data_IF_636863201187
#
_entry.id   IF_636863201187
#
_cell.length_a   1.000
_cell.length_b   1.000
_cell.length_c   1.000
_cell.angle_alpha   90.00
_cell.angle_beta   90.00
_cell.angle_gamma   90.00
#
_symmetry.space_group_name_H-M   'P 1'
#
loop_
_entity.id
_entity.type
_entity.pdbx_description
1 polymer ?
#
# COMPACT_ATOMS: atom_id res chain seq x y z
N UNK A 1 10.70 -2.29 38.58
CA UNK A 1 9.72 -2.86 37.88
C UNK A 1 9.15 -4.06 37.97
N UNK A 2 9.62 -4.81 38.71
CA UNK A 2 8.67 -6.30 39.28
C UNK A 2 7.24 -6.02 39.61
N UNK A 3 7.18 -5.12 40.51
CA UNK A 3 6.15 -4.01 41.67
C UNK A 3 5.12 -3.66 40.50
N UNK A 4 5.62 -3.23 39.47
CA UNK A 4 4.72 -2.40 38.58
C UNK A 4 3.84 -3.83 37.78
N UNK A 5 4.61 -4.43 37.01
CA UNK A 5 4.11 -5.71 36.38
C UNK A 5 3.14 -6.24 37.20
N UNK A 6 3.48 -6.74 38.51
CA UNK A 6 2.38 -6.98 39.76
C UNK A 6 0.76 -6.31 39.73
N UNK A 7 1.09 -5.10 39.63
CA UNK A 7 -0.34 -4.32 39.56
C UNK A 7 -0.48 -4.17 38.29
N UNK A 8 -0.09 -4.57 37.26
CA UNK A 8 -0.63 -4.28 35.65
C UNK A 8 -1.49 -5.60 35.78
N UNK A 9 -0.66 -6.76 35.94
CA UNK A 9 -1.61 -7.84 35.95
C UNK A 9 -2.57 -8.36 36.98
N UNK A 10 -3.03 -7.58 38.52
CA UNK A 10 -3.97 -7.11 39.12
C UNK A 10 -5.30 -6.44 38.63
N UNK A 11 -4.39 -5.67 37.88
CA UNK A 11 -5.83 -4.73 37.18
C UNK A 11 -6.22 -5.49 36.22
N UNK A 12 -5.50 -6.20 35.27
CA UNK A 12 -6.10 -7.07 33.98
C UNK A 12 -6.75 -8.15 34.71
N UNK A 13 -6.49 -8.62 35.71
CA UNK A 13 -7.49 -9.70 36.46
C UNK A 13 -8.86 -8.96 37.14
N UNK A 14 -8.86 -7.73 37.58
CA UNK A 14 -10.20 -6.76 38.04
C UNK A 14 -11.00 -6.53 36.61
N UNK A 15 -10.51 -6.19 35.66
CA UNK A 15 -10.84 -5.88 34.39
C UNK A 15 -11.73 -6.93 33.67
N UNK A 16 -11.10 -8.13 33.73
CA UNK A 16 -11.83 -9.39 33.04
C UNK A 16 -12.91 -9.74 34.45
N UNK A 17 -12.59 -9.94 35.43
CA UNK A 17 -14.01 -9.95 36.28
C UNK A 17 -15.13 -8.92 36.59
N UNK A 18 -14.77 -7.63 36.11
CA UNK A 18 -15.69 -6.90 35.96
C UNK A 18 -16.54 -7.02 34.49
N UNK A 19 -15.74 -7.09 33.35
CA UNK A 19 -16.22 -8.26 32.15
C UNK A 19 -16.91 -9.32 32.28
N UNK A 20 -16.62 -9.96 33.46
CA UNK A 20 -17.30 -11.12 33.06
C UNK A 20 -18.84 -11.02 34.01
N UNK A 21 -18.85 -10.21 35.05
CA UNK A 21 -19.44 -10.00 36.14
C UNK A 21 -20.65 -8.78 35.16
N UNK A 22 -20.17 -8.17 33.91
CA UNK A 22 -21.20 -7.11 32.71
C UNK A 22 -21.87 -8.28 32.72
N UNK A 23 -20.87 -9.17 31.29
CA UNK A 23 -21.77 -10.39 31.00
C UNK A 23 -23.10 -10.51 31.68
N UNK A 24 -22.89 -11.28 32.91
CA UNK A 24 -23.91 -11.81 33.90
C UNK A 24 -24.53 -11.34 34.12
N UNK A 25 -24.53 -9.33 34.41
CA UNK A 25 -25.73 -8.65 34.30
C UNK A 25 -26.78 -8.55 33.45
N UNK A 26 -25.75 -8.39 32.15
CA UNK A 26 -26.49 -8.20 30.58
C UNK A 26 -27.32 -8.98 30.36
N UNK A 27 -27.22 -10.73 30.51
CA UNK A 27 -28.40 -11.76 30.19
C UNK A 27 -29.34 -11.61 30.99
N UNK A 28 -28.95 -11.25 32.20
CA UNK A 28 -30.08 -10.98 33.18
C UNK A 28 -31.00 -9.90 33.25
N UNK A 29 -30.32 -8.85 32.68
CA UNK A 29 -30.89 -7.55 33.05
C UNK A 29 -31.78 -7.29 31.63
N UNK A 30 -31.21 -7.60 30.39
CA UNK A 30 -31.90 -7.76 29.20
C UNK A 30 -33.08 -8.54 29.28
N UNK A 31 -33.23 -9.18 29.58
CA UNK A 31 -34.93 -10.27 29.97
C UNK A 31 -35.48 -9.14 30.70
N UNK A 32 -35.14 -9.41 32.11
CA UNK A 32 -35.82 -8.39 33.41
C UNK A 32 -36.11 -7.28 33.23
N UNK A 33 -35.33 -6.38 32.62
CA UNK A 33 -35.51 -4.92 32.48
C UNK A 33 -36.82 -4.45 31.30
N UNK A 34 -36.74 -5.34 30.23
CA UNK A 34 -37.62 -5.59 29.15
C UNK A 34 -38.97 -5.74 29.62
N UNK A 35 -39.03 -7.19 30.38
CA UNK A 35 -40.11 -7.57 31.29
C UNK A 35 -40.63 -6.50 32.27
N UNK A 36 -39.93 -6.17 32.94
CA UNK A 36 -40.82 -5.07 33.37
C UNK A 36 -40.92 -3.44 33.08
N UNK A 37 -40.04 -3.16 31.71
CA UNK A 37 -40.74 -2.50 31.22
C UNK A 37 -42.13 -2.85 30.60
N UNK A 38 -42.16 -3.71 30.20
CA UNK A 38 -43.57 -4.80 29.45
C UNK A 38 -44.25 -4.48 30.32
N UNK A 39 -44.25 -5.22 31.29
CA UNK A 39 -44.87 -5.54 32.58
C UNK A 39 -45.81 -4.24 33.17
N UNK A 40 -45.12 -3.24 33.84
CA UNK A 40 -45.23 -1.91 34.14
C UNK A 40 -45.72 -0.72 33.40
N UNK A 41 -45.51 -0.59 32.04
CA UNK A 41 -46.12 0.27 31.27
C UNK A 41 -47.35 -0.03 30.65
N UNK A 42 -48.04 -1.27 30.74
CA UNK A 42 -49.35 -1.76 30.47
C UNK A 42 -50.67 -1.17 30.72
N UNK A 43 -50.50 -1.33 32.25
CA UNK A 43 -51.82 -0.93 32.53
C UNK A 43 -52.17 1.00 32.97
N UNK A 44 -51.21 1.51 32.41
CA UNK A 44 -51.48 3.32 33.29
C UNK A 44 -51.68 3.91 32.09
N UNK A 45 -51.47 3.89 30.63
CA UNK A 45 -51.89 5.08 29.38
C UNK A 45 -50.96 5.98 29.48
N UNK A 46 -49.66 6.18 30.70
CA UNK A 46 -48.86 6.95 30.57
C UNK A 46 -48.12 7.14 29.26
N UNK A 47 -48.54 8.31 28.38
CA UNK A 47 -47.26 9.05 27.45
C UNK A 47 -46.14 9.61 28.44
N UNK A 48 -44.71 9.03 27.81
CA UNK A 48 -43.82 9.27 28.37
C UNK A 48 -43.56 10.52 28.50
N UNK A 49 -43.72 11.59 29.22
CA UNK A 49 -43.26 13.20 29.64
C UNK A 49 -41.65 12.68 30.00
N UNK A 50 -41.10 13.98 29.51
CA UNK A 50 -39.51 13.86 29.71
C UNK A 50 -39.36 14.48 30.98
N UNK A 51 -38.35 13.45 31.64
CA UNK A 51 -38.41 13.49 33.18
C UNK A 51 -37.73 14.82 33.69
N UNK A 52 -38.17 15.91 34.52
CA UNK A 52 -37.17 17.22 34.71
C UNK A 52 -36.39 17.02 36.15
N UNK A 53 -35.84 15.93 36.74
CA UNK A 53 -35.16 15.58 37.55
C UNK A 53 -33.64 15.52 36.61
N UNK A 54 -33.20 15.76 37.94
CA UNK A 54 -31.14 14.87 37.76
C UNK A 54 -30.87 13.61 37.97
N UNK A 55 -31.64 12.91 38.14
CA UNK A 55 -31.46 11.21 38.41
C UNK A 55 -32.39 10.68 37.02
N UNK A 56 -32.91 11.53 36.04
CA UNK A 56 -33.39 11.46 35.04
C UNK A 56 -32.51 11.35 33.80
N UNK A 57 -31.51 12.67 34.11
CA UNK A 57 -30.37 12.85 32.64
C UNK A 57 -29.62 11.89 33.46
N UNK A 58 -29.15 11.50 34.66
CA UNK A 58 -28.23 10.25 34.61
C UNK A 58 -28.44 8.90 34.02
N UNK A 59 -29.68 8.29 33.88
CA UNK A 59 -30.44 7.37 33.89
C UNK A 59 -30.22 7.37 31.55
N UNK A 60 -30.73 8.61 31.02
CA UNK A 60 -30.52 8.98 29.80
C UNK A 60 -29.54 8.60 29.38
N UNK A 61 -28.56 9.47 30.13
CA UNK A 61 -26.70 9.12 29.89
C UNK A 61 -26.32 7.91 30.04
N UNK A 62 -26.59 7.17 30.76
CA UNK A 62 -26.08 5.98 31.12
C UNK A 62 -26.66 4.99 29.72
N UNK A 63 -28.24 4.97 29.39
CA UNK A 63 -28.81 4.59 28.14
C UNK A 63 -28.21 4.84 27.01
N UNK A 64 -27.56 6.32 26.75
CA UNK A 64 -26.76 6.65 25.66
C UNK A 64 -25.56 6.02 25.29
N UNK A 65 -24.73 6.52 26.38
CA UNK A 65 -23.60 5.50 26.89
C UNK A 65 -23.62 3.55 26.39
N UNK A 66 -24.82 3.31 26.97
CA UNK A 66 -25.00 1.58 26.21
C UNK A 66 -25.29 1.65 25.28
N UNK A 67 -26.07 2.49 24.69
CA UNK A 67 -26.61 2.44 22.86
C UNK A 67 -24.86 2.60 22.44
N UNK A 68 -24.22 3.41 22.66
CA UNK A 68 -22.90 3.60 21.95
C UNK A 68 -21.77 2.09 22.02
N UNK A 69 -21.44 1.85 23.16
CA UNK A 69 -20.87 0.78 23.61
C UNK A 69 -21.00 -0.50 22.70
N UNK A 70 -22.45 -0.26 22.65
CA UNK A 70 -22.99 -1.82 21.74
C UNK A 70 -22.87 -1.63 20.24
N UNK A 71 -23.29 -0.05 19.82
CA UNK A 71 -22.32 0.09 18.41
C UNK A 71 -20.96 0.21 18.14
N UNK A 72 -19.95 0.01 19.14
CA UNK A 72 -18.20 0.01 19.17
C UNK A 72 -18.22 -1.34 19.22
N UNK A 73 -19.26 -1.90 19.88
CA UNK A 73 -18.79 -3.97 20.01
C UNK A 73 -19.25 -4.31 18.68
N UNK A 74 -20.27 -3.98 18.06
CA UNK A 74 -20.79 -4.06 16.74
C UNK A 74 -19.60 -4.18 15.64
N UNK A 75 -18.85 -2.52 15.91
CA UNK A 75 -17.98 -1.94 14.91
C UNK A 75 -16.68 -3.25 15.19
N UNK A 76 -16.07 -3.35 16.33
CA UNK A 76 -15.30 -4.56 16.49
C UNK A 76 -15.65 -5.81 16.44
N UNK A 77 -16.62 -5.78 16.37
CA UNK A 77 -16.80 -7.76 16.90
C UNK A 77 -15.83 -8.50 15.46
N UNK A 78 -15.00 -7.77 14.44
CA UNK A 78 -14.03 -8.50 13.95
C UNK A 78 -12.69 -8.40 14.37
N UNK A 79 -12.11 -7.30 15.09
CA UNK A 79 -10.91 -7.17 16.25
C UNK A 79 -10.71 -7.62 16.93
N UNK A 80 -9.58 -7.97 16.82
CA UNK A 80 -9.03 -8.68 18.27
C UNK A 80 -7.60 -8.59 18.50
N UNK A 81 -7.60 -7.91 19.86
CA UNK A 81 -6.26 -7.69 19.97
C UNK A 81 -5.81 -8.83 20.88
N UNK A 82 -4.29 -9.30 20.64
CA UNK A 82 -4.29 -10.80 21.36
C UNK A 82 -2.62 -11.02 21.20
N UNK A 83 -1.99 -12.03 21.53
CA UNK A 83 -0.65 -11.84 21.97
C UNK A 83 -0.07 -13.10 20.77
N UNK A 84 0.45 -12.35 19.99
CA UNK A 84 0.74 -13.67 18.48
C UNK A 84 1.85 -14.26 19.28
N UNK A 85 2.24 -15.64 18.45
CA UNK A 85 3.05 -16.78 18.66
C UNK A 85 4.34 -16.50 18.86
N UNK A 86 4.96 -14.63 18.40
CA UNK A 86 6.13 -14.72 19.58
C UNK A 86 6.09 -13.71 20.66
N UNK A 87 4.97 -14.34 21.29
CA UNK A 87 4.55 -13.32 22.70
C UNK A 87 4.68 -11.70 22.48
N UNK A 88 4.32 -11.54 21.03
CA UNK A 88 4.23 -10.18 20.61
C UNK A 88 2.58 -9.85 20.61
N UNK A 89 2.43 -8.05 20.97
CA UNK A 89 0.88 -7.82 20.30
C UNK A 89 0.94 -7.81 19.11
N UNK A 90 -0.39 -8.38 18.88
CA UNK A 90 -1.20 -8.50 17.75
C UNK A 90 -2.70 -8.02 17.55
N UNK A 91 -2.93 -7.38 16.53
CA UNK A 91 -4.33 -6.70 16.05
C UNK A 91 -4.10 -8.01 14.82
N UNK A 92 -5.58 -9.09 15.04
CA UNK A 92 -6.34 -9.49 14.18
C UNK A 92 -7.78 -9.14 13.51
N UNK A 93 -7.73 -9.43 12.28
CA UNK A 93 -8.87 -9.10 11.97
C UNK A 93 -9.53 -10.53 11.41
N UNK A 94 -10.86 -10.73 11.54
CA UNK A 94 -11.89 -12.00 11.52
C UNK A 94 -12.67 -11.75 10.90
N UNK A 95 -13.08 -12.91 9.78
CA UNK A 95 -14.03 -12.47 8.74
C UNK A 95 -14.78 -11.15 8.22
N UNK A 96 -13.22 -10.40 8.04
CA UNK A 96 -14.15 -9.44 7.22
C UNK A 96 -12.87 -8.77 6.69
N UNK A 97 -13.11 -7.67 5.78
CA UNK A 97 -12.15 -7.05 4.82
C UNK A 97 -11.66 -6.03 5.34
N UNK A 98 -10.31 -5.34 5.40
CA UNK A 98 -10.00 -3.81 5.57
C UNK A 98 -10.13 -3.33 4.61
N UNK A 99 -10.78 -2.07 4.53
CA UNK A 99 -10.82 -1.17 3.20
C UNK A 99 -10.28 0.35 3.74
N UNK A 100 -9.35 0.39 2.95
CA UNK A 100 -8.58 2.09 2.96
C UNK A 100 -9.25 2.96 2.05
N UNK A 101 -9.69 4.04 2.89
CA UNK A 101 -10.55 5.11 1.61
C UNK A 101 -10.00 6.65 2.10
N UNK A 102 -9.92 6.78 0.53
CA UNK A 102 -9.54 8.71 1.19
C UNK A 102 -10.80 9.60 1.26
N UNK A 103 -12.20 8.82 1.60
CA UNK A 103 -13.53 9.27 1.56
C UNK A 103 -14.21 10.31 0.36
N UNK A 104 -13.74 10.46 -1.04
CA UNK A 104 -13.98 10.74 -1.91
C UNK A 104 -14.83 9.82 -2.91
N UNK A 105 -15.57 8.94 -2.59
CA UNK A 105 -15.61 8.16 -2.92
C UNK A 105 -15.62 7.50 -4.52
N UNK A 106 -13.87 7.50 -4.75
CA UNK A 106 -13.69 7.00 -6.42
C UNK A 106 -12.10 6.74 -5.96
N UNK A 107 -11.41 5.47 -6.43
CA UNK A 107 -10.05 5.49 -6.23
C UNK A 107 -9.15 5.94 -7.16
N UNK A 108 -9.65 6.83 -8.36
CA UNK A 108 -8.69 8.16 -9.49
C UNK A 108 -9.22 8.91 -8.56
N UNK A 109 -8.41 9.26 -7.28
CA UNK A 109 -8.80 10.30 -6.73
C UNK A 109 -7.33 11.25 -5.26
N UNK A 110 -6.83 11.73 -5.20
CA UNK A 110 -5.73 11.94 -3.96
C UNK A 110 -6.03 13.30 -3.29
N UNK A 111 -5.75 13.04 -2.14
CA UNK A 111 -5.55 13.65 -1.07
C UNK A 111 -5.01 13.17 0.17
N UNK A 112 -3.78 12.38 0.05
CA UNK A 112 -3.31 12.24 0.62
C UNK A 112 -3.45 10.81 2.07
N UNK A 113 -4.52 10.48 1.61
CA UNK A 113 -5.71 9.43 2.54
C UNK A 113 -5.85 8.24 1.83
N UNK A 114 -6.72 7.44 3.15
CA UNK A 114 -6.63 6.16 2.49
C UNK A 114 -5.42 5.16 1.77
N UNK A 115 -4.32 5.23 2.58
CA UNK A 115 -2.79 4.22 2.10
C UNK A 115 -2.65 3.48 3.40
N UNK A 116 -1.93 2.52 3.05
CA UNK A 116 -1.44 1.70 4.25
C UNK A 116 0.11 1.61 4.08
N UNK A 117 0.53 2.36 5.33
CA UNK A 117 2.28 2.41 5.25
C UNK A 117 2.20 1.42 6.40
N UNK A 118 3.75 0.86 6.10
CA UNK A 118 4.25 0.11 6.75
C UNK A 118 5.65 0.32 7.07
N UNK A 119 6.02 0.96 8.46
CA UNK A 119 7.20 1.70 8.87
C UNK A 119 6.53 2.87 8.71
N UNK A 120 7.42 4.03 9.00
CA UNK A 120 7.28 5.37 9.69
C UNK A 120 7.59 6.41 8.50
N UNK A 121 8.25 5.57 6.97
CA UNK A 121 8.43 6.29 6.11
C UNK A 121 9.52 8.05 6.33
N UNK A 122 10.39 8.05 7.07
CA UNK A 122 10.90 8.98 7.60
C UNK A 122 11.12 9.77 6.10
N UNK A 123 11.49 11.02 6.44
CA UNK A 123 11.05 11.98 5.28
C UNK A 123 12.75 11.73 4.65
N UNK A 124 13.37 11.71 3.54
CA UNK A 124 14.48 12.07 3.12
C UNK A 124 14.82 13.90 2.71
N UNK A 125 16.15 13.92 2.95
CA UNK A 125 16.79 15.39 2.53
C UNK A 125 15.29 15.82 1.35
N UNK A 126 15.46 16.97 2.19
CA UNK A 126 14.26 17.92 0.97
C UNK A 126 12.49 17.48 1.25
N UNK A 127 12.60 16.79 2.13
CA UNK A 127 10.82 16.09 2.75
C UNK A 127 10.77 15.05 1.90
N UNK A 128 9.75 14.75 2.21
CA UNK A 128 8.36 13.22 1.40
C UNK A 128 7.35 14.31 0.64
N UNK A 129 6.84 13.40 -0.36
CA UNK A 129 5.87 14.02 -1.11
C UNK A 129 4.88 12.70 -1.07
N UNK A 130 3.91 13.03 0.10
CA UNK A 130 2.93 12.05 0.27
C UNK A 130 1.27 12.37 0.00
N UNK A 131 1.08 13.55 -1.34
CA UNK A 131 -0.12 13.53 -1.44
C UNK A 131 -1.24 12.30 -2.13
N UNK A 132 -0.40 11.20 -2.86
CA UNK A 132 -1.03 10.43 -3.30
C UNK A 132 -2.38 9.59 -2.74
N UNK A 133 -2.55 8.83 -3.04
CA UNK A 133 -4.47 7.73 -2.46
C UNK A 133 -3.99 6.60 -2.60
N UNK A 134 -4.85 5.69 -1.81
CA UNK A 134 -4.74 4.17 -2.13
C UNK A 134 -3.54 3.54 -2.00
N UNK A 135 -2.06 4.21 -1.77
CA UNK A 135 -1.04 3.30 -2.23
C UNK A 135 -0.78 2.20 -0.97
N UNK A 136 0.05 1.65 -0.97
CA UNK A 136 0.74 0.79 -0.32
C UNK A 136 1.99 1.18 0.03
N UNK A 137 2.72 1.64 0.86
CA UNK A 137 4.14 2.04 1.60
C UNK A 137 4.41 1.08 2.30
N UNK A 138 5.71 0.93 1.67
CA UNK A 138 6.78 -0.29 3.13
C UNK A 138 8.11 0.59 2.63
N UNK A 139 8.82 1.07 3.57
CA UNK A 139 9.97 1.57 4.02
C UNK A 139 10.04 2.80 4.62
N UNK A 140 11.25 3.08 4.02
CA UNK A 140 11.65 4.55 4.29
C UNK A 140 11.83 5.52 3.11
N UNK A 141 11.34 6.89 3.40
CA UNK A 141 12.17 8.12 2.70
C UNK A 141 10.97 8.11 1.37
N UNK A 142 9.92 7.33 1.01
CA UNK A 142 8.92 7.23 -0.10
C UNK A 142 8.32 8.45 -0.84
N UNK A 143 8.53 8.92 -1.79
CA UNK A 143 7.51 9.69 -2.49
C UNK A 143 5.95 8.74 -2.87
N UNK A 144 4.77 9.40 -3.03
CA UNK A 144 3.75 8.62 -3.52
C UNK A 144 3.12 9.94 -3.79
N UNK A 145 2.93 10.48 -5.26
CA UNK A 145 1.80 11.32 -5.49
C UNK A 145 0.67 11.31 -6.37
N UNK A 146 0.38 9.74 -6.91
CA UNK A 146 -0.60 9.29 -7.33
C UNK A 146 -1.46 8.71 -6.45
N UNK A 147 -2.43 7.39 -7.00
CA UNK A 147 -2.74 6.81 -6.54
C UNK A 147 -3.40 4.65 -6.96
N UNK A 148 -3.42 4.20 -6.35
CA UNK A 148 -3.59 3.09 -6.53
C UNK A 148 -2.03 1.93 -6.67
N UNK A 149 -0.87 2.53 -6.42
CA UNK A 149 0.62 2.26 -6.47
C UNK A 149 0.60 1.14 -5.10
N UNK A 150 2.18 0.94 -5.56
CA UNK A 150 2.92 0.11 -4.77
C UNK A 150 4.57 0.46 -4.23
N UNK A 151 4.82 1.28 -3.41
CA UNK A 151 6.12 1.47 -3.26
C UNK A 151 6.86 0.97 -1.90
N UNK A 152 7.78 -0.10 -1.97
CA UNK A 152 8.39 -0.74 -1.14
C UNK A 152 10.19 -0.50 -1.37
N UNK A 153 10.66 -0.53 -0.27
CA UNK A 153 12.31 -0.16 0.35
C UNK A 153 13.02 0.72 0.67
N UNK A 154 13.67 1.54 -0.20
CA UNK A 154 14.38 3.10 0.15
C UNK A 154 14.18 3.73 -0.98
N UNK A 155 13.74 5.44 -0.35
CA UNK A 155 13.91 6.38 -0.98
C UNK A 155 13.37 6.56 -2.42
N UNK A 156 12.58 4.94 -2.65
CA UNK A 156 12.18 4.97 -4.00
C UNK A 156 10.84 6.24 -4.01
N UNK A 157 10.43 6.06 -5.37
CA UNK A 157 8.64 7.20 -5.83
C UNK A 157 8.18 6.14 -6.87
N UNK A 158 6.79 6.73 -6.62
CA UNK A 158 5.78 6.25 -7.52
C UNK A 158 4.99 7.61 -7.70
N UNK A 159 4.89 8.40 -9.10
CA UNK A 159 3.79 9.46 -8.91
C UNK A 159 2.60 9.02 -10.62
N UNK A 160 3.41 7.75 -11.16
CA UNK A 160 1.97 7.78 -12.02
C UNK A 160 0.80 6.36 -11.38
N UNK A 161 -0.37 6.85 -12.12
CA UNK A 161 -1.27 6.04 -11.29
C UNK A 161 -0.99 4.39 -11.56
N UNK A 162 -1.73 4.00 -10.87
CA UNK A 162 -1.01 2.35 -10.65
C UNK A 162 0.19 1.61 -10.80
N UNK A 163 0.98 3.05 -10.55
CA UNK A 163 2.66 2.35 -10.80
C UNK A 163 3.08 1.92 -9.31
N UNK A 164 4.31 1.22 -9.94
CA UNK A 164 4.75 -0.03 -8.66
C UNK A 164 6.15 0.16 -8.91
N UNK A 165 7.06 0.51 -7.51
CA UNK A 165 8.31 -0.31 -6.96
C UNK A 165 8.50 -1.19 -6.02
N UNK A 166 8.91 -2.66 -6.72
CA UNK A 166 8.42 -3.59 -5.71
C UNK A 166 9.66 -3.91 -4.56
N UNK A 167 10.90 -2.59 -4.92
CA UNK A 167 12.49 -2.92 -3.85
C UNK A 167 13.34 -2.09 -4.40
N UNK A 168 14.01 -2.10 -3.21
CA UNK A 168 15.32 -1.71 -3.86
C UNK A 168 15.78 0.18 -3.86
N UNK A 169 16.43 1.06 -3.90
CA UNK A 169 16.92 2.33 -3.80
C UNK A 169 16.69 3.32 -5.09
N UNK A 170 15.93 4.41 -4.58
CA UNK A 170 16.21 5.33 -5.00
C UNK A 170 15.94 5.18 -6.84
N UNK A 171 14.56 4.60 -7.45
CA UNK A 171 14.10 4.02 -8.28
C UNK A 171 12.93 4.84 -8.62
N UNK A 172 12.41 4.73 -9.30
CA UNK A 172 11.18 6.10 -10.18
C UNK A 172 10.51 4.98 -10.90
N UNK A 173 8.67 5.45 -10.67
CA UNK A 173 7.89 5.12 -11.63
C UNK A 173 6.95 5.71 -11.60
N UNK A 174 7.28 6.22 -12.85
CA UNK A 174 6.43 8.12 -13.34
C UNK A 174 5.27 7.74 -13.96
N UNK A 175 5.41 6.63 -14.72
CA UNK A 175 4.67 6.65 -16.18
C UNK A 175 3.28 5.99 -15.32
N UNK A 176 1.80 6.12 -15.87
CA UNK A 176 0.49 4.76 -15.62
C UNK A 176 1.10 3.72 -15.91
N UNK A 177 0.81 2.99 -14.78
CA UNK A 177 1.21 1.41 -14.85
C UNK A 177 2.49 1.00 -14.62
N UNK A 178 3.27 1.92 -14.45
CA UNK A 178 4.94 1.85 -14.66
C UNK A 178 5.25 1.12 -13.87
N UNK A 179 6.32 -0.21 -14.09
CA UNK A 179 6.88 -0.90 -12.85
C UNK A 179 8.26 -0.43 -12.90
N UNK A 180 8.86 -0.74 -11.91
CA UNK A 180 10.58 -1.33 -11.29
C UNK A 180 9.99 -2.15 -10.29
N UNK A 181 10.31 -3.02 -10.88
CA UNK A 181 11.00 -4.52 -9.39
C UNK A 181 11.84 -3.90 -8.62
N UNK A 182 13.30 -3.67 -8.68
CA UNK A 182 14.21 -3.48 -7.96
C UNK A 182 15.31 -2.83 -8.34
N UNK A 183 16.37 -3.35 -7.52
CA UNK A 183 17.80 -1.99 -7.87
C UNK A 183 18.14 -0.87 -7.34
N UNK A 184 18.63 -0.44 -8.43
CA UNK A 184 19.31 1.30 -8.14
C UNK A 184 19.33 1.98 -8.72
N UNK A 185 18.53 3.45 -8.95
CA UNK A 185 18.29 4.11 -9.41
C UNK A 185 17.71 4.07 -10.77
N UNK A 186 16.74 2.96 -10.76
CA UNK A 186 16.00 3.05 -12.12
C UNK A 186 14.70 3.63 -12.36
N UNK A 187 14.97 3.77 -13.91
CA UNK A 187 13.78 4.83 -13.91
C UNK A 187 12.35 3.94 -14.85
N UNK A 188 11.02 3.72 -14.61
CA UNK A 188 10.02 3.74 -15.67
C UNK A 188 9.18 5.07 -15.54
N UNK A 189 9.60 5.55 -16.72
CA UNK A 189 8.57 6.72 -16.78
C UNK A 189 7.33 6.31 -18.12
N UNK A 190 7.63 5.79 -19.15
CA UNK A 190 6.68 5.78 -20.17
C UNK A 190 5.43 4.69 -19.79
N UNK A 191 4.02 4.89 -20.57
CA UNK A 191 3.20 4.34 -19.97
C UNK A 191 3.61 3.01 -20.12
N UNK A 192 3.15 2.30 -18.99
CA UNK A 192 3.37 0.86 -19.02
C UNK A 192 4.61 0.27 -18.97
N UNK A 193 5.74 1.58 -19.03
CA UNK A 193 6.84 0.59 -19.38
C UNK A 193 7.94 0.18 -18.08
N UNK A 194 8.42 -0.54 -17.90
CA UNK A 194 9.07 -1.82 -16.73
C UNK A 194 10.70 -1.64 -17.39
N UNK A 195 11.25 -1.87 -15.84
CA UNK A 195 12.59 -1.99 -15.49
C UNK A 195 12.45 -3.38 -14.54
N UNK A 196 12.77 -4.67 -14.79
CA UNK A 196 13.15 -5.62 -13.72
C UNK A 196 14.38 -5.48 -12.36
N UNK A 197 15.17 -4.64 -12.97
CA UNK A 197 16.13 -4.34 -12.24
C UNK A 197 17.39 -3.99 -12.72
N UNK A 198 18.79 -3.70 -11.89
CA UNK A 198 19.47 -3.26 -12.19
C UNK A 198 20.21 -2.18 -11.87
N UNK A 199 21.12 -1.05 -12.30
CA UNK A 199 21.77 0.18 -12.03
C UNK A 199 21.06 1.39 -12.62
N UNK A 200 20.45 2.23 -12.78
CA UNK A 200 20.89 3.40 -13.91
C UNK A 200 20.04 3.11 -14.95
N UNK A 201 19.15 1.89 -14.91
CA UNK A 201 18.17 2.01 -16.11
C UNK A 201 17.11 2.45 -16.05
N UNK A 202 16.72 3.28 -17.45
CA UNK A 202 15.98 3.80 -18.34
C UNK A 202 14.78 3.31 -19.07
N UNK A 203 13.64 3.53 -18.64
CA UNK A 203 12.07 2.98 -19.63
C UNK A 203 11.58 4.27 -20.18
N UNK A 204 11.26 4.54 -20.81
CA UNK A 204 11.23 6.18 -21.21
C UNK A 204 9.94 5.94 -22.50
N UNK A 205 10.33 5.15 -23.10
CA UNK A 205 9.12 5.01 -24.17
C UNK A 205 7.93 4.30 -23.48
N UNK A 206 6.59 4.22 -24.15
CA UNK A 206 5.36 3.62 -23.84
C UNK A 206 5.35 2.10 -23.90
N UNK A 207 4.95 1.34 -23.11
CA UNK A 207 5.35 0.27 -23.10
C UNK A 207 6.51 -0.69 -23.44
N UNK A 208 7.71 0.44 -23.24
CA UNK A 208 9.09 -0.07 -23.07
C UNK A 208 9.16 -0.99 -22.25
N UNK A 209 10.93 -1.62 -22.42
CA UNK A 209 11.18 -2.56 -21.34
C UNK A 209 12.59 -2.35 -21.55
N UNK A 210 13.40 -2.59 -20.29
CA UNK A 210 14.14 -2.86 -19.59
C UNK A 210 14.51 -4.24 -18.89
N UNK A 211 15.28 -5.41 -18.89
CA UNK A 211 15.33 -6.39 -18.41
C UNK A 211 16.45 -6.27 -17.15
N UNK A 212 17.48 -5.56 -17.53
CA UNK A 212 18.21 -5.25 -16.32
C UNK A 212 19.60 -4.60 -16.60
N UNK A 213 20.51 -5.13 -16.21
CA UNK A 213 22.36 -4.44 -16.41
C UNK A 213 22.44 -3.45 -15.89
N UNK A 214 23.35 -2.34 -16.74
CA UNK A 214 23.19 -0.67 -16.15
C UNK A 214 23.28 -0.08 -17.55
N UNK A 215 22.90 1.22 -17.05
CA UNK A 215 23.01 2.59 -17.79
C UNK A 215 21.87 1.94 -19.01
N UNK A 216 20.98 1.17 -19.05
CA UNK A 216 20.45 0.57 -20.86
C UNK A 216 19.37 1.95 -20.70
N UNK A 217 18.51 2.20 -22.17
CA UNK A 217 18.14 3.00 -22.50
C UNK A 217 16.87 2.09 -23.16
N UNK A 218 15.69 1.99 -23.18
CA UNK A 218 14.67 1.27 -23.75
C UNK A 218 13.63 3.64 -23.95
N UNK A 219 13.85 3.83 -25.21
CA UNK A 219 13.60 4.94 -25.40
C UNK A 219 12.17 4.77 -26.09
N UNK A 220 12.07 3.90 -27.21
CA UNK A 220 11.40 3.83 -28.33
C UNK A 220 10.40 3.39 -27.71
N UNK A 221 8.42 3.77 -28.19
CA UNK A 221 7.67 2.93 -27.87
C UNK A 221 7.74 1.31 -28.63
N UNK A 222 7.35 0.32 -27.20
CA UNK A 222 7.49 -0.59 -27.55
C UNK A 222 9.30 -1.34 -27.83
N UNK A 223 9.95 -0.51 -27.49
CA UNK A 223 11.27 -0.41 -27.55
C UNK A 223 11.95 -1.38 -26.16
N UNK A 224 12.27 -2.13 -26.59
CA UNK A 224 13.40 -2.97 -25.28
C UNK A 224 15.03 -3.48 -25.36
N UNK A 225 15.04 -3.19 -24.36
CA UNK A 225 16.83 -3.48 -24.06
C UNK A 225 16.58 -4.49 -22.82
N UNK A 226 17.63 -6.03 -23.46
CA UNK A 226 17.46 -7.35 -22.71
C UNK A 226 18.81 -7.05 -22.01
N UNK A 227 19.26 -6.28 -21.60
CA UNK A 227 20.33 -6.08 -20.36
C UNK A 227 21.79 -5.44 -21.01
N UNK A 228 22.51 -5.85 -20.19
CA UNK A 228 24.54 -5.29 -20.65
C UNK A 228 24.62 -4.06 -19.70
N UNK A 229 25.63 -2.64 -20.56
CA UNK A 229 26.00 -2.17 -19.95
C UNK A 229 25.67 -0.78 -21.08
N UNK A 230 25.22 -0.01 -20.80
CA UNK A 230 24.73 1.38 -21.76
C UNK A 230 24.42 1.60 -23.65
N UNK A 231 23.24 0.16 -23.58
CA UNK A 231 22.49 -0.09 -24.69
C UNK A 231 21.27 0.95 -24.46
N UNK A 232 20.99 0.99 -25.73
CA UNK A 232 19.98 1.89 -26.24
C UNK A 232 18.90 1.65 -27.76
N UNK A 233 17.98 1.33 -27.24
CA UNK A 233 16.73 0.88 -28.16
C UNK A 233 15.68 2.55 -28.25
N UNK A 234 16.05 3.16 -29.32
CA UNK A 234 15.23 3.97 -29.38
C UNK A 234 14.61 4.54 -30.26
N UNK A 235 14.22 3.67 -31.39
CA UNK A 235 13.28 3.52 -32.39
C UNK A 235 12.17 3.00 -32.21
N UNK A 236 11.14 2.95 -32.52
CA UNK A 236 9.57 2.42 -31.86
C UNK A 236 10.05 0.71 -32.10
N UNK A 237 9.61 0.42 -31.62
CA UNK A 237 9.58 -1.48 -31.04
C UNK A 237 11.03 -1.48 -31.31
N UNK A 238 12.03 -0.87 -31.21
CA UNK A 238 12.97 -1.00 -31.65
C UNK A 238 13.66 -2.86 -30.81
N UNK A 239 14.80 -3.10 -30.52
CA UNK A 239 15.49 -4.11 -29.91
C UNK A 239 16.65 -4.02 -29.63
N UNK A 240 17.30 -4.06 -28.20
CA UNK A 240 18.68 -4.62 -28.17
C UNK A 240 18.63 -5.66 -26.95
N UNK A 241 19.41 -6.53 -27.97
CA UNK A 241 19.36 -8.23 -26.28
C UNK A 241 20.54 -7.92 -25.51
N UNK A 242 21.62 -7.31 -25.92
CA UNK A 242 22.74 -6.87 -25.20
C UNK A 242 23.63 -6.53 -25.51
N UNK A 243 24.62 -6.69 -24.32
CA UNK A 243 26.16 -6.24 -24.56
C UNK A 243 26.64 -5.10 -24.04
N UNK A 244 27.50 -4.04 -25.17
CA UNK A 244 27.90 -2.87 -24.45
C UNK A 244 27.63 -1.72 -25.55
N UNK A 245 27.20 -0.80 -25.02
CA UNK A 245 27.15 0.43 -25.99
C UNK A 245 26.74 0.48 -27.59
N UNK A 246 25.53 -0.86 -27.22
CA UNK A 246 24.93 -1.12 -28.48
C UNK A 246 23.46 -0.18 -28.66
N UNK A 247 23.38 0.23 -30.00
CA UNK A 247 22.02 1.51 -30.70
C UNK A 247 21.59 0.57 -31.28
N UNK A 248 19.93 0.68 -31.03
CA UNK A 248 18.77 0.56 -32.19
C UNK A 248 17.70 1.65 -31.99
N UNK A 249 18.02 2.43 -33.55
CA UNK A 249 17.53 3.58 -33.57
C UNK A 249 16.26 3.62 -34.32
N UNK A 250 16.65 2.67 -35.67
CA UNK A 250 15.54 2.78 -36.76
C UNK A 250 14.27 2.14 -36.45
N UNK A 251 13.05 2.09 -36.78
CA UNK A 251 12.32 1.19 -36.71
C UNK A 251 12.11 -0.08 -36.64
N UNK A 252 11.66 -0.85 -35.58
CA UNK A 252 11.53 -2.26 -35.53
C UNK A 252 13.24 -2.69 -36.20
N UNK A 253 14.30 -2.11 -35.93
CA UNK A 253 15.62 -2.24 -35.75
C UNK A 253 16.53 -2.86 -34.54
N UNK A 254 16.80 -3.73 -34.72
CA UNK A 254 17.35 -4.64 -33.74
C UNK A 254 18.92 -5.25 -33.84
N UNK A 255 19.46 -5.27 -32.90
CA UNK A 255 20.77 -5.59 -32.38
C UNK A 255 20.89 -6.67 -31.46
N UNK A 256 21.81 -8.28 -32.16
CA UNK A 256 21.41 -9.30 -31.22
C UNK A 256 23.05 -9.54 -29.79
N UNK A 257 23.38 -7.57 -29.96
CA UNK A 257 24.82 -7.77 -29.02
C UNK A 257 26.10 -7.57 -30.01
N UNK A 258 27.17 -7.63 -29.00
CA UNK A 258 28.23 -7.05 -28.95
C UNK A 258 28.88 -5.67 -28.76
N UNK A 259 28.93 -5.19 -29.25
CA UNK A 259 29.99 -3.70 -28.74
C UNK A 259 30.03 -2.59 -29.84
N UNK A 260 29.63 -1.52 -29.56
CA UNK A 260 29.37 -0.32 -29.98
C UNK A 260 28.76 -0.47 -31.46
N UNK A 261 27.57 -1.27 -31.40
CA UNK A 261 26.96 -1.60 -32.81
C UNK A 261 25.60 -0.68 -33.08
N UNK A 262 25.63 -0.10 -34.19
CA UNK A 262 24.51 0.83 -34.47
C UNK A 262 23.58 0.13 -35.52
N UNK A 263 21.99 0.02 -35.28
CA UNK A 263 21.30 -0.03 -36.19
C UNK A 263 20.49 0.97 -36.61
N UNK A 264 20.32 1.90 -37.76
CA UNK A 264 20.03 3.09 -37.96
C UNK A 264 19.13 3.16 -38.85
N UNK A 265 19.27 2.07 -39.91
CA UNK A 265 17.76 1.78 -41.06
C UNK A 265 16.37 1.31 -40.06
N UNK A 266 15.95 1.10 -40.62
CA UNK A 266 14.37 0.94 -40.66
C UNK A 266 14.44 -0.93 -40.61
N UNK A 267 13.80 -1.47 -40.40
CA UNK A 267 14.05 -3.08 -40.11
C UNK A 267 15.82 -3.94 -40.23
N UNK A 268 16.53 -2.44 -39.58
CA UNK A 268 18.44 -3.06 -40.20
C UNK A 268 18.05 -4.51 -38.54
N UNK A 269 18.62 -5.70 -38.90
CA UNK A 269 19.07 -6.76 -38.12
C UNK A 269 21.01 -6.70 -37.99
N UNK A 270 21.29 -6.08 -36.68
CA UNK A 270 22.99 -6.62 -36.59
C UNK A 270 23.18 -7.58 -35.69
N UNK A 271 24.12 -8.37 -35.92
CA UNK A 271 24.31 -9.82 -34.90
C UNK A 271 25.82 -9.18 -34.68
N UNK A 272 26.07 -9.70 -33.78
CA UNK A 272 27.44 -9.73 -32.95
C UNK A 272 28.76 -10.47 -34.29
N UNK A 273 29.85 -9.46 -34.69
CA UNK A 273 30.95 -10.38 -35.81
C UNK A 273 31.18 -11.86 -35.09
N UNK A 274 31.09 -13.08 -36.23
CA UNK A 274 31.64 -14.35 -36.34
C UNK A 274 32.37 -14.29 -36.08
N UNK A 275 32.81 -14.76 -34.71
CA UNK A 275 34.66 -15.29 -34.36
C UNK A 275 34.46 -16.25 -35.73
N UNK A 276 35.52 -15.86 -36.20
CA UNK A 276 36.04 -17.33 -37.64
C UNK A 276 37.11 -17.55 -36.34
N UNK A 277 36.92 -18.41 -35.25
CA UNK A 277 38.48 -18.83 -34.50
C UNK A 277 39.48 -19.57 -36.25
N UNK A 278 40.44 -18.98 -36.62
CA UNK A 278 41.40 -19.80 -37.07
C UNK A 278 42.42 -20.34 -36.14
#
# INVERSE_FOLDING_TARGET
MEKLLQRLDALEDEVRAVQRQLRLWRQLAGSVLVLLLVTLLQPWGIAAQAPDGEQDRTFWQLMNLWGRIGALERTLAHVTAETGAGGLPEIRITGANLRLVNGLRATATTNGLGNLLVGYNEPRQGGNTETGSHNVVVGQGHNFSSFGGLVVGRQNEISGAFAAVSGGFDNTASGASAAVSGGIFNRARGESATVSGGFDNTASGSASAVSGGRGNTAGGEGATVGGGHGNTASGHTSVVNGGQANTASGFIASVGGGRNRTARGDYDWLAGSLFADE
#
